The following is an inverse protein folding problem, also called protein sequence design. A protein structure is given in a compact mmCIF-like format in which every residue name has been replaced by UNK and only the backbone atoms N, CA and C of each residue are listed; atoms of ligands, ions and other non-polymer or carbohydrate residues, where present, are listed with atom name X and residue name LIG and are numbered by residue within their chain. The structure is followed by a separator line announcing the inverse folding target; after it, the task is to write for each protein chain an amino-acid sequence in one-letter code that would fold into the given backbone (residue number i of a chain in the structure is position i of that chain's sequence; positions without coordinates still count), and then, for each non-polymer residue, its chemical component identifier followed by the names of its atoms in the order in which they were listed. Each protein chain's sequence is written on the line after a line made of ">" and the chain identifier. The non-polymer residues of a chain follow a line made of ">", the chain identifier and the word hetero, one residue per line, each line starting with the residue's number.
data_IF_598904171798
#
_entry.id   IF_598904171798
#
_cell.length_a   1.000
_cell.length_b   1.000
_cell.length_c   1.000
_cell.angle_alpha   90.00
_cell.angle_beta   90.00
_cell.angle_gamma   90.00
#
_symmetry.space_group_name_H-M   'P 1'
#
loop_
_entity.id
_entity.type
_entity.pdbx_description
1 polymer ?
#
# COMPACT_ATOMS: atom_id res chain seq x y z
N UNK A 1 10.66 -71.27 15.22
CA UNK A 1 9.54 -70.29 15.56
C UNK A 1 9.87 -68.40 15.02
N UNK A 2 11.22 -68.58 14.41
CA UNK A 2 11.47 -67.27 13.77
C UNK A 2 11.37 -66.99 12.28
N UNK A 3 11.24 -67.58 11.75
CA UNK A 3 10.47 -67.71 10.19
C UNK A 3 8.98 -67.44 10.02
N UNK A 4 8.15 -67.54 11.10
CA UNK A 4 6.95 -67.71 10.97
C UNK A 4 6.55 -66.27 11.18
N UNK A 5 6.90 -65.63 12.41
CA UNK A 5 7.26 -64.37 13.36
C UNK A 5 7.78 -63.78 12.25
N UNK A 6 8.85 -63.45 11.41
CA UNK A 6 9.26 -62.59 10.81
C UNK A 6 8.42 -62.51 9.46
N UNK A 7 7.70 -63.52 9.16
CA UNK A 7 6.90 -63.31 7.85
C UNK A 7 5.07 -62.63 8.23
N UNK A 8 4.97 -62.78 9.70
CA UNK A 8 3.94 -62.44 10.20
C UNK A 8 3.78 -60.73 10.32
N UNK A 9 5.38 -60.41 10.58
CA UNK A 9 5.78 -58.95 11.01
C UNK A 9 5.80 -58.53 9.62
N UNK A 10 6.61 -58.68 8.65
CA UNK A 10 6.38 -58.48 7.43
C UNK A 10 4.83 -58.25 7.10
N UNK A 11 4.09 -59.17 6.98
CA UNK A 11 2.45 -59.01 6.61
C UNK A 11 2.06 -57.67 7.45
N UNK A 12 2.02 -57.74 8.54
CA UNK A 12 1.65 -56.70 9.81
C UNK A 12 2.05 -55.01 9.07
N UNK A 13 3.52 -55.13 8.77
CA UNK A 13 4.19 -53.67 7.90
C UNK A 13 3.24 -53.28 6.82
N UNK A 14 3.43 -54.52 5.60
CA UNK A 14 3.05 -54.07 4.72
C UNK A 14 1.37 -53.42 4.51
N UNK A 15 0.62 -54.25 5.73
CA UNK A 15 -0.66 -54.00 6.19
C UNK A 15 -0.64 -52.39 6.20
N UNK A 16 0.13 -52.05 7.42
CA UNK A 16 0.15 -50.45 7.74
C UNK A 16 0.69 -49.75 6.75
N UNK A 17 1.75 -49.88 5.90
CA UNK A 17 2.04 -49.40 4.85
C UNK A 17 1.02 -48.99 3.78
N UNK A 18 0.38 -49.47 3.13
CA UNK A 18 -1.16 -49.92 2.99
C UNK A 18 -2.33 -49.23 2.99
N UNK A 19 -2.49 -49.11 4.29
CA UNK A 19 -3.63 -48.10 5.19
C UNK A 19 -2.88 -46.96 5.28
N UNK A 20 -1.86 -46.36 5.34
CA UNK A 20 -0.89 -45.47 5.50
C UNK A 20 -0.97 -44.47 4.28
N UNK A 21 -0.71 -45.06 3.16
CA UNK A 21 -0.90 -44.68 1.50
C UNK A 21 -2.21 -44.63 1.32
N UNK A 22 -3.46 -45.14 1.71
CA UNK A 22 -5.15 -45.31 1.16
C UNK A 22 -5.47 -44.20 1.81
N UNK A 23 -4.71 -43.73 3.11
CA UNK A 23 -4.97 -42.54 4.00
C UNK A 23 -4.58 -41.36 3.54
N UNK A 24 -3.17 -41.12 2.82
CA UNK A 24 -2.52 -40.40 2.26
C UNK A 24 -3.27 -39.99 0.81
N UNK A 25 -3.64 -41.01 0.29
CA UNK A 25 -4.12 -40.89 -0.99
C UNK A 25 -6.17 -40.36 -0.89
N UNK A 26 -6.63 -41.00 0.37
CA UNK A 26 -7.65 -40.04 0.96
C UNK A 26 -7.80 -38.83 1.04
N UNK A 27 -6.90 -38.08 1.49
CA UNK A 27 -6.50 -36.92 2.14
C UNK A 27 -5.85 -35.73 0.88
N UNK A 28 -5.27 -36.53 -0.11
CA UNK A 28 -4.94 -36.00 -1.57
C UNK A 28 -6.55 -35.45 -2.39
N UNK A 29 -6.73 -37.14 -2.26
CA UNK A 29 -8.26 -36.77 -2.97
C UNK A 29 -9.63 -35.66 -2.75
N UNK A 30 -9.37 -35.69 -1.36
CA UNK A 30 -10.15 -34.69 -0.58
C UNK A 30 -10.03 -32.77 -0.54
N UNK A 31 -8.39 -33.40 -1.23
CA UNK A 31 -7.71 -31.37 -1.46
C UNK A 31 -8.13 -31.86 -2.70
N UNK A 32 -8.14 -32.44 -3.88
CA UNK A 32 -8.55 -32.94 -5.20
C UNK A 32 -9.58 -31.65 -6.31
N UNK A 33 -9.00 -30.29 -6.63
CA UNK A 33 -9.52 -29.21 -7.51
C UNK A 33 -11.43 -28.96 -6.79
N UNK A 34 -11.75 -29.16 -5.68
CA UNK A 34 -13.23 -28.71 -5.09
C UNK A 34 -13.16 -27.16 -5.62
N UNK A 35 -14.02 -27.03 -5.67
CA UNK A 35 -14.39 -25.35 -5.78
C UNK A 35 -13.80 -24.49 -4.37
N UNK A 36 -13.56 -23.68 -3.68
CA UNK A 36 -12.49 -22.62 -2.56
C UNK A 36 -13.85 -22.80 -1.98
N UNK A 37 -13.70 -23.11 -0.66
CA UNK A 37 -14.79 -23.30 0.25
C UNK A 37 -15.72 -21.97 0.65
N UNK A 38 -16.97 -22.05 0.61
CA UNK A 38 -17.79 -21.23 0.68
C UNK A 38 -17.23 -20.08 1.01
N UNK A 39 -17.50 -19.08 0.87
CA UNK A 39 -17.51 -17.65 1.99
C UNK A 39 -17.92 -18.06 2.95
N UNK A 40 -17.57 -17.61 4.16
CA UNK A 40 -18.67 -17.57 5.28
C UNK A 40 -19.60 -16.47 5.10
N UNK A 41 -21.22 -16.60 5.21
CA UNK A 41 -21.95 -16.11 5.05
C UNK A 41 -21.65 -14.56 5.87
N UNK A 42 -21.71 -13.22 5.22
CA UNK A 42 -21.29 -11.94 5.97
C UNK A 42 -22.19 -12.03 7.26
N UNK A 43 -21.64 -12.14 8.37
CA UNK A 43 -21.82 -12.21 10.26
C UNK A 43 -21.84 -11.20 10.33
N UNK A 44 -22.63 -10.63 10.93
CA UNK A 44 -22.06 -9.27 12.31
C UNK A 44 -22.73 -7.52 10.62
N UNK A 45 -21.58 -6.77 11.46
CA UNK A 45 -21.41 -5.78 10.90
C UNK A 45 -21.12 -5.77 9.12
N UNK A 46 -21.42 -6.80 8.73
CA UNK A 46 -21.07 -7.35 7.15
C UNK A 46 -22.32 -7.73 6.66
N UNK A 47 -22.90 -8.14 7.30
CA UNK A 47 -24.72 -8.53 6.76
C UNK A 47 -25.68 -7.02 6.42
N UNK A 48 -25.35 -6.06 6.93
CA UNK A 48 -26.32 -4.66 6.89
C UNK A 48 -25.51 -4.01 5.78
N UNK A 49 -25.87 -3.53 4.52
CA UNK A 49 -25.38 -2.64 3.99
C UNK A 49 -24.84 -1.28 4.44
N UNK A 50 -24.61 -1.34 5.80
CA UNK A 50 -24.16 0.25 6.28
C UNK A 50 -22.94 -0.11 7.21
N UNK A 51 -21.90 0.24 6.62
CA UNK A 51 -20.65 0.42 7.44
C UNK A 51 -19.78 1.92 7.45
N UNK A 52 -20.02 2.82 8.06
CA UNK A 52 -19.51 3.77 8.16
C UNK A 52 -18.03 3.76 8.29
N UNK A 53 -17.04 2.95 7.52
CA UNK A 53 -15.83 2.65 7.25
C UNK A 53 -15.17 4.45 7.18
N UNK A 54 -15.06 5.27 6.52
CA UNK A 54 -14.85 6.71 6.50
C UNK A 54 -14.73 7.19 7.66
N UNK A 55 -15.71 6.85 8.98
CA UNK A 55 -16.08 7.44 10.30
C UNK A 55 -14.36 7.45 11.07
N UNK A 56 -13.39 6.90 10.94
CA UNK A 56 -12.44 6.80 11.40
C UNK A 56 -11.50 7.42 11.25
N UNK A 57 -11.49 8.01 10.32
CA UNK A 57 -11.18 9.35 9.52
C UNK A 57 -10.80 10.43 9.96
N UNK A 58 -12.17 10.63 10.45
CA UNK A 58 -12.92 11.99 11.56
C UNK A 58 -12.55 12.64 12.05
N UNK A 59 -11.92 11.50 13.23
CA UNK A 59 -11.33 11.97 14.47
C UNK A 59 -10.11 12.45 14.45
N UNK A 60 -9.19 12.07 13.33
CA UNK A 60 -7.63 12.25 12.92
C UNK A 60 -7.83 14.04 12.02
N UNK A 61 -9.01 14.12 11.44
CA UNK A 61 -8.83 15.43 10.75
C UNK A 61 -8.96 16.45 11.54
N UNK A 62 -9.43 16.52 12.52
CA UNK A 62 -9.57 18.00 13.58
C UNK A 62 -7.98 18.37 13.86
N UNK A 63 -7.39 17.58 13.74
CA UNK A 63 -5.63 17.84 13.90
C UNK A 63 -4.38 17.93 12.89
N UNK A 64 -5.23 17.48 12.05
CA UNK A 64 -4.38 17.44 10.27
C UNK A 64 -4.87 18.61 9.52
N UNK A 65 -5.90 19.60 10.19
CA UNK A 65 -6.02 21.39 8.99
C UNK A 65 -4.99 22.04 9.53
N UNK A 66 -3.81 21.54 9.69
CA UNK A 66 -2.26 22.24 10.20
C UNK A 66 -1.70 22.17 8.66
N UNK A 67 -1.97 20.37 7.97
CA UNK A 67 -1.36 20.02 6.93
C UNK A 67 -1.68 20.38 5.26
N UNK A 68 -2.27 21.69 5.24
CA UNK A 68 -2.08 21.60 3.35
C UNK A 68 -1.47 21.50 3.17
N UNK A 69 -1.05 20.38 2.42
CA UNK A 69 0.07 19.68 1.57
C UNK A 69 -0.32 18.25 0.89
N UNK A 70 -1.57 18.23 0.52
CA UNK A 70 -2.09 17.01 -0.10
C UNK A 70 -3.17 16.92 -1.13
N UNK A 71 -3.81 17.80 -1.71
CA UNK A 71 -4.61 18.42 -2.61
C UNK A 71 -3.91 18.19 -3.86
N UNK A 72 -2.59 17.78 -4.51
CA UNK A 72 -2.33 18.20 -5.37
C UNK A 72 -1.16 17.11 -6.29
N UNK A 73 -0.73 15.77 -5.45
CA UNK A 73 0.02 15.12 -5.89
C UNK A 73 -0.75 14.51 -7.06
N UNK A 74 -0.25 14.53 -7.70
CA UNK A 74 -0.32 13.68 -9.09
C UNK A 74 0.17 12.90 -8.90
N UNK A 75 -0.29 11.08 -9.03
CA UNK A 75 0.60 10.09 -8.92
C UNK A 75 1.91 9.95 -9.57
N UNK A 76 2.98 10.05 -8.56
CA UNK A 76 4.40 9.68 -8.95
C UNK A 76 4.43 8.94 -10.27
N UNK A 77 5.54 9.04 -11.17
CA UNK A 77 5.46 8.48 -11.96
C UNK A 77 6.08 6.71 -12.06
N UNK A 78 4.50 5.84 -12.12
CA UNK A 78 4.58 4.59 -11.60
C UNK A 78 3.76 3.95 -10.75
N UNK A 79 3.50 4.94 -10.36
CA UNK A 79 1.86 4.47 -9.09
C UNK A 79 0.84 4.63 -10.42
N UNK A 80 -0.53 3.86 -9.76
CA UNK A 80 -1.37 3.55 -10.39
C UNK A 80 -2.00 4.77 -11.10
N UNK A 81 -2.23 4.04 -12.28
CA UNK A 81 -2.88 5.26 -13.07
C UNK A 81 -2.02 5.90 -14.25
N UNK A 82 -0.70 6.23 -13.58
CA UNK A 82 0.06 6.97 -14.30
C UNK A 82 1.26 6.05 -15.09
N UNK A 83 1.14 4.58 -15.09
CA UNK A 83 2.00 3.53 -15.98
C UNK A 83 1.85 4.04 -17.30
N UNK A 84 2.90 3.94 -18.01
CA UNK A 84 2.93 3.81 -19.55
C UNK A 84 3.02 2.54 -19.96
N UNK A 85 1.71 2.48 -20.63
CA UNK A 85 1.55 0.69 -21.07
C UNK A 85 3.15 0.83 -22.14
N UNK A 86 3.09 -0.31 -22.45
CA UNK A 86 3.93 -0.75 -23.49
C UNK A 86 2.97 -0.85 -25.30
N UNK A 87 3.50 -0.90 -26.24
CA UNK A 87 2.89 -1.08 -27.47
C UNK A 87 2.41 -2.44 -27.27
N UNK A 88 1.03 -2.44 -28.13
CA UNK A 88 0.44 -3.65 -27.97
C UNK A 88 1.18 -5.01 -29.18
N UNK A 89 1.83 -6.06 -28.29
CA UNK A 89 2.51 -6.98 -29.33
C UNK A 89 2.05 -7.95 -29.77
N UNK A 90 0.64 -7.53 -30.45
CA UNK A 90 -0.17 -7.83 -31.28
C UNK A 90 -0.76 -7.61 -32.65
N UNK A 91 -1.38 -8.24 -33.38
CA UNK A 91 -1.87 -7.23 -34.69
C UNK A 91 -3.17 -6.93 -33.74
N UNK A 92 -3.73 -5.71 -34.75
CA UNK A 92 -4.93 -4.77 -34.69
C UNK A 92 -6.31 -5.89 -34.41
N UNK A 93 -6.09 -7.18 -35.42
CA UNK A 93 -7.08 -8.12 -36.01
C UNK A 93 -7.60 -9.09 -34.78
N UNK A 94 -5.97 -9.73 -33.62
CA UNK A 94 -5.94 -10.29 -33.11
C UNK A 94 -6.34 -9.77 -31.41
N UNK A 95 -5.87 -8.10 -30.90
CA UNK A 95 -6.08 -7.65 -30.24
C UNK A 95 -7.75 -7.37 -30.43
N UNK A 96 -8.32 -7.28 -31.59
CA UNK A 96 -9.99 -6.63 -31.07
C UNK A 96 -10.51 -8.34 -31.17
N UNK A 97 -10.07 -9.60 -31.39
CA UNK A 97 -10.60 -10.73 -31.04
C UNK A 97 -10.51 -10.97 -29.82
N UNK A 98 -9.00 -10.77 -29.15
CA UNK A 98 -9.18 -10.88 -27.71
C UNK A 98 -10.28 -10.35 -26.76
N UNK A 99 -10.68 -9.13 -27.15
CA UNK A 99 -11.41 -7.93 -26.71
C UNK A 99 -13.13 -8.36 -26.99
N UNK A 100 -13.12 -9.11 -27.89
CA UNK A 100 -14.62 -9.93 -28.24
C UNK A 100 -14.98 -11.50 -27.62
N UNK A 101 -13.76 -12.10 -27.49
CA UNK A 101 -13.40 -13.41 -26.35
C UNK A 101 -14.13 -12.98 -25.02
N UNK A 102 -13.41 -11.60 -24.66
CA UNK A 102 -13.28 -11.07 -23.35
C UNK A 102 -14.37 -9.74 -22.83
N UNK A 103 -15.67 -10.80 -23.29
CA UNK A 103 -16.74 -9.53 -23.52
C UNK A 103 -16.73 -9.26 -21.42
N UNK A 104 -17.39 -8.21 -20.78
CA UNK A 104 -17.68 -8.33 -19.28
C UNK A 104 -16.72 -8.54 -18.57
N UNK A 105 -16.87 -9.20 -17.30
CA UNK A 105 -16.30 -8.77 -16.35
C UNK A 105 -15.36 -10.80 -16.11
N UNK A 106 -14.14 -10.96 -16.37
CA UNK A 106 -13.56 -11.89 -16.82
C UNK A 106 -12.94 -12.43 -15.96
N UNK A 107 -13.09 -13.34 -14.86
CA UNK A 107 -12.04 -13.89 -13.80
C UNK A 107 -10.75 -14.02 -14.14
N UNK A 108 -9.70 -13.64 -13.37
CA UNK A 108 -8.83 -14.12 -13.62
C UNK A 108 -8.25 -15.48 -13.58
N UNK A 109 -7.21 -15.99 -13.96
CA UNK A 109 -6.57 -17.59 -13.84
C UNK A 109 -6.18 -17.58 -12.59
N UNK A 110 -6.06 -18.68 -12.09
CA UNK A 110 -5.58 -18.82 -10.93
C UNK A 110 -4.19 -18.65 -10.76
N UNK A 111 -3.54 -17.76 -9.40
CA UNK A 111 -2.61 -17.69 -9.32
C UNK A 111 -1.43 -19.01 -8.88
N UNK A 112 -0.33 -19.49 -9.14
CA UNK A 112 0.39 -20.45 -8.69
C UNK A 112 1.99 -19.90 -8.32
N UNK A 113 2.46 -20.22 -7.36
CA UNK A 113 3.77 -19.74 -6.51
C UNK A 113 4.54 -21.19 -6.61
N UNK A 114 4.00 -22.34 -7.39
CA UNK A 114 4.82 -23.82 -7.98
C UNK A 114 6.34 -23.79 -8.48
N UNK A 115 6.76 -22.56 -9.12
CA UNK A 115 7.92 -22.22 -9.72
C UNK A 115 9.07 -21.96 -8.27
N UNK A 116 8.17 -20.85 -7.83
CA UNK A 116 8.85 -20.14 -6.44
C UNK A 116 9.66 -20.99 -5.32
N UNK A 117 10.81 -20.08 -4.56
CA UNK A 117 11.40 -21.04 -3.54
C UNK A 117 10.36 -20.82 -2.52
N UNK A 118 10.79 -21.61 -1.37
CA UNK A 118 10.22 -21.43 0.11
C UNK A 118 10.45 -20.05 0.70
N UNK A 119 11.74 -19.73 0.63
CA UNK A 119 12.06 -18.25 0.56
C UNK A 119 10.91 -16.95 0.11
N UNK A 120 10.62 -17.05 -1.62
CA UNK A 120 10.05 -16.33 -2.07
C UNK A 120 8.31 -16.91 -1.84
N UNK A 121 8.09 -17.97 -1.77
CA UNK A 121 7.09 -18.21 -1.05
C UNK A 121 6.63 -17.66 -0.08
N UNK A 122 7.49 -17.31 1.42
CA UNK A 122 7.65 -16.61 2.36
C UNK A 122 7.20 -15.12 2.08
N UNK A 123 8.55 -14.60 1.25
CA UNK A 123 8.34 -13.11 1.67
C UNK A 123 6.90 -12.51 0.40
N UNK A 124 6.45 -13.18 -0.53
CA UNK A 124 4.96 -13.01 -1.29
C UNK A 124 4.05 -12.88 -0.38
N UNK A 125 4.05 -14.42 1.12
CA UNK A 125 2.91 -14.12 1.87
C UNK A 125 3.45 -13.17 2.54
N UNK A 126 4.01 -12.49 3.02
CA UNK A 126 4.50 -11.05 4.17
C UNK A 126 4.07 -10.09 3.39
N UNK A 127 4.91 -9.53 2.33
CA UNK A 127 4.27 -8.76 1.62
C UNK A 127 2.70 -8.50 1.18
N UNK A 128 1.90 -9.56 0.48
CA UNK A 128 0.23 -9.49 0.10
C UNK A 128 -0.12 -9.25 1.65
N UNK A 129 0.49 -10.01 2.83
CA UNK A 129 -0.20 -9.70 4.05
C UNK A 129 -0.06 -8.27 4.43
N UNK A 130 1.02 -7.97 4.02
CA UNK A 130 1.01 -6.21 4.98
C UNK A 130 -0.45 -4.99 4.09
N UNK A 131 0.20 -5.55 2.50
CA UNK A 131 -0.96 -5.08 1.55
C UNK A 131 -2.21 -4.66 1.88
N UNK A 132 -2.51 -6.25 2.16
CA UNK A 132 -3.90 -6.41 2.35
C UNK A 132 -4.12 -5.84 4.30
N UNK A 133 -3.65 -5.45 5.07
CA UNK A 133 -3.79 -4.83 6.32
C UNK A 133 -3.33 -3.02 6.16
N UNK A 134 -3.08 -2.83 5.31
CA UNK A 134 -2.63 -1.61 5.65
C UNK A 134 -3.62 -0.56 4.81
N UNK A 135 -4.13 -1.81 3.69
CA UNK A 135 -5.29 -1.40 2.43
C UNK A 135 -6.60 -1.42 3.09
N UNK A 136 -6.59 -3.03 3.21
CA UNK A 136 -7.99 -3.36 3.52
C UNK A 136 -8.40 -3.84 4.84
N UNK A 137 -8.11 -3.99 5.86
CA UNK A 137 -8.04 -4.60 7.54
C UNK A 137 -9.50 -3.80 7.90
N UNK A 138 -10.02 -2.78 7.98
CA UNK A 138 -11.28 -2.41 7.61
C UNK A 138 -12.32 -2.96 6.65
N UNK A 139 -11.89 -3.38 6.06
CA UNK A 139 -12.95 -3.94 5.20
C UNK A 139 -13.56 -5.44 5.09
N UNK A 140 -15.00 -5.65 4.57
CA UNK A 140 -15.08 -6.80 4.68
C UNK A 140 -14.39 -8.03 3.69
N UNK A 141 -13.98 -9.29 4.34
CA UNK A 141 -13.91 -10.34 3.67
C UNK A 141 -13.55 -10.26 2.43
N UNK A 142 -14.76 -9.99 1.69
CA UNK A 142 -14.63 -9.62 0.19
C UNK A 142 -13.82 -8.41 -0.32
N UNK A 143 -13.48 -7.52 0.28
CA UNK A 143 -12.45 -6.44 0.10
C UNK A 143 -11.23 -6.49 0.41
N UNK A 144 -10.58 -7.70 0.82
CA UNK A 144 -9.46 -7.92 1.23
C UNK A 144 -8.76 -8.80 -0.02
N UNK A 145 -9.99 -9.73 0.13
CA UNK A 145 -9.66 -10.53 -1.61
C UNK A 145 -9.67 -9.97 -2.92
N UNK A 146 -10.56 -8.89 -2.82
CA UNK A 146 -10.39 -7.81 -3.76
C UNK A 146 -8.75 -6.97 -4.56
N UNK A 147 -8.60 -6.88 -3.24
CA UNK A 147 -7.31 -6.23 -3.22
C UNK A 147 -6.38 -6.75 -3.26
N UNK A 148 -6.27 -8.64 -2.92
CA UNK A 148 -5.39 -9.10 -3.21
C UNK A 148 -5.38 -9.66 -4.41
N UNK A 149 -6.61 -9.77 -5.46
CA UNK A 149 -6.71 -10.19 -6.95
C UNK A 149 -6.09 -8.65 -7.74
N UNK A 150 -6.32 -8.02 -6.76
CA UNK A 150 -5.68 -6.70 -7.99
C UNK A 150 -3.97 -6.73 -7.70
N UNK A 151 -3.25 -7.09 -6.64
CA UNK A 151 -2.12 -7.03 -6.68
C UNK A 151 -1.70 -8.09 -7.50
N UNK A 152 -2.53 -9.33 -7.73
CA UNK A 152 -2.01 -10.97 -8.17
C UNK A 152 -2.14 -10.26 -9.89
N UNK A 153 -3.24 -9.86 -9.84
CA UNK A 153 -2.87 -9.34 -11.44
C UNK A 153 -2.32 -8.59 -11.95
N UNK A 154 -1.63 -7.20 -11.28
CA UNK A 154 -0.47 -6.52 -11.44
C UNK A 154 0.75 -7.48 -11.21
N UNK A 155 0.95 -8.22 -10.93
CA UNK A 155 2.14 -9.33 -10.86
C UNK A 155 2.40 -9.91 -12.89
N UNK A 156 0.90 -10.31 -12.69
CA UNK A 156 0.77 -11.35 -14.24
C UNK A 156 0.62 -9.74 -15.43
N UNK A 157 0.03 -8.47 -14.85
CA UNK A 157 0.43 -7.89 -16.07
C UNK A 157 1.91 -6.92 -16.26
N UNK A 158 2.20 -7.09 -17.88
CA UNK A 158 3.98 -6.20 -18.24
C UNK A 158 3.84 -4.90 -17.78
N UNK A 159 3.22 -4.21 -17.80
CA UNK A 159 3.12 -3.49 -17.08
C UNK A 159 3.42 -3.06 -15.69
N UNK A 160 3.45 -3.35 -14.57
CA UNK A 160 4.03 -3.68 -13.56
C UNK A 160 4.92 -5.11 -13.25
N UNK A 161 5.70 -4.86 -11.88
CA UNK A 161 6.94 -5.19 -11.50
C UNK A 161 5.84 -6.97 -11.51
N UNK A 162 6.91 -8.12 -11.66
CA UNK A 162 6.25 -9.97 -11.95
C UNK A 162 6.68 -10.48 -10.02
N UNK A 163 7.03 -9.65 -9.35
CA UNK A 163 7.14 -10.02 -7.70
C UNK A 163 5.96 -9.40 -6.93
N UNK A 164 5.75 -9.93 -5.84
CA UNK A 164 4.31 -9.61 -5.51
C UNK A 164 4.87 -8.61 -4.35
N UNK A 165 6.13 -8.54 -3.44
CA UNK A 165 6.71 -7.36 -3.25
C UNK A 165 7.18 -6.39 -3.77
N UNK A 166 7.54 -6.55 -5.04
CA UNK A 166 8.01 -5.30 -5.95
C UNK A 166 6.59 -4.78 -6.59
N UNK A 167 5.34 -5.42 -6.51
CA UNK A 167 4.09 -4.83 -7.01
C UNK A 167 3.86 -3.79 -5.25
N UNK A 168 3.86 -4.43 -4.42
CA UNK A 168 3.61 -3.80 -3.09
C UNK A 168 4.19 -2.42 -2.49
N UNK A 169 5.56 -2.72 -3.16
CA UNK A 169 6.58 -2.25 -3.07
C UNK A 169 7.03 -0.69 -3.78
N UNK A 170 6.12 -0.91 -5.01
CA UNK A 170 6.25 0.15 -6.15
C UNK A 170 6.73 1.24 -6.09
N UNK A 171 7.49 1.79 -6.07
CA UNK A 171 8.01 3.56 -6.09
C UNK A 171 8.02 3.66 -4.96
N UNK A 172 8.39 2.62 -4.06
CA UNK A 172 9.00 3.70 -2.62
C UNK A 172 10.74 4.05 -2.59
N UNK A 173 11.35 3.88 -3.99
CA UNK A 173 12.68 3.77 -3.73
C UNK A 173 12.32 5.60 -4.71
N UNK A 174 11.39 5.96 -4.72
CA UNK A 174 11.37 6.83 -5.13
C UNK A 174 10.26 8.49 -4.84
N UNK A 175 10.08 9.93 -5.36
CA UNK A 175 9.35 10.73 -4.35
C UNK A 175 7.40 10.15 -4.13
N UNK A 176 7.59 8.99 -4.54
CA UNK A 176 5.84 8.17 -4.19
C UNK A 176 5.42 7.09 -4.32
N UNK A 177 5.19 6.51 -3.52
CA UNK A 177 4.69 5.06 -3.32
C UNK A 177 3.31 4.60 -3.78
N UNK A 178 3.28 3.49 -4.40
CA UNK A 178 1.97 3.12 -5.04
C UNK A 178 1.21 2.83 -3.80
N UNK A 179 1.47 2.40 -2.73
CA UNK A 179 0.27 2.31 -1.52
C UNK A 179 1.34 3.00 -0.77
N UNK A 180 0.10 3.56 -0.21
CA UNK A 180 0.29 5.05 0.80
C UNK A 180 0.88 4.67 2.07
N UNK A 181 1.09 3.57 2.99
CA UNK A 181 1.07 3.07 4.25
C UNK A 181 3.30 2.43 3.69
N UNK A 182 3.42 2.22 2.36
CA UNK A 182 5.44 2.38 2.59
C UNK A 182 5.90 3.51 2.56
N UNK A 183 5.14 4.63 2.55
CA UNK A 183 5.71 6.03 2.73
C UNK A 183 5.37 6.81 3.69
N UNK A 184 4.54 6.69 4.33
CA UNK A 184 4.08 7.39 5.60
C UNK A 184 4.09 6.92 6.53
N UNK A 185 5.07 5.54 6.92
CA UNK A 185 5.52 5.30 7.87
C UNK A 185 4.52 4.05 8.56
N UNK A 186 3.40 3.92 8.33
CA UNK A 186 2.18 3.21 9.07
C UNK A 186 3.46 2.12 9.86
N UNK A 187 4.22 1.20 8.97
CA UNK A 187 4.86 -0.01 9.17
C UNK A 187 5.72 0.46 10.64
N UNK A 188 5.70 1.80 11.22
CA UNK A 188 6.75 1.59 12.26
C UNK A 188 5.46 1.41 13.49
N UNK A 189 4.39 0.89 13.29
CA UNK A 189 3.41 0.85 14.42
C UNK A 189 2.96 -0.59 14.56
N UNK A 190 2.80 -1.48 15.45
CA UNK A 190 2.60 -2.37 15.52
C UNK A 190 0.83 -2.79 15.33
N UNK A 191 1.07 -3.40 14.49
CA UNK A 191 -0.30 -4.22 13.71
C UNK A 191 -0.76 -4.76 14.60
N UNK A 192 -2.21 -4.44 14.49
CA UNK A 192 -3.12 -5.44 15.25
C UNK A 192 -3.16 -7.26 15.17
N UNK A 193 -2.86 -7.90 16.33
CA UNK A 193 -2.57 -9.19 15.85
C UNK A 193 -4.06 -10.11 15.16
N UNK A 194 -5.36 -9.80 14.97
CA UNK A 194 -6.42 -10.33 14.76
C UNK A 194 -6.81 -10.03 13.00
N UNK A 195 -6.46 -8.45 13.32
CA UNK A 195 -6.67 -7.68 11.74
C UNK A 195 -5.38 -8.02 10.70
N UNK A 196 -4.26 -8.78 11.34
CA UNK A 196 -2.88 -9.35 10.46
C UNK A 196 -3.11 -10.51 10.35
N UNK A 197 -3.73 -11.38 11.05
CA UNK A 197 -3.87 -13.15 10.99
C UNK A 197 -5.45 -13.16 9.99
N UNK A 198 -6.07 -12.19 9.95
CA UNK A 198 -7.49 -12.10 9.06
C UNK A 198 -6.75 -12.17 7.56
N UNK A 199 -5.74 -10.81 7.34
CA UNK A 199 -5.15 -10.33 6.42
C UNK A 199 -4.47 -11.77 5.60
N UNK A 200 -3.85 -12.56 6.62
CA UNK A 200 -2.44 -13.64 6.30
C UNK A 200 -3.29 -14.77 5.95
N UNK A 201 -4.03 -14.79 6.06
CA UNK A 201 -5.42 -16.14 5.82
C UNK A 201 -6.28 -15.97 4.21
N UNK A 202 -6.40 -14.51 4.23
CA UNK A 202 -6.80 -13.97 2.15
C UNK A 202 -5.47 -14.15 1.64
N UNK A 203 -4.66 -13.42 1.95
CA UNK A 203 -2.98 -13.36 1.31
C UNK A 203 -2.77 -15.04 1.17
N UNK A 204 -2.95 -16.22 1.90
CA UNK A 204 -2.42 -17.37 1.45
C UNK A 204 -3.43 -18.11 0.80
N UNK A 205 -4.45 -17.95 1.05
CA UNK A 205 -5.51 -18.09 0.04
C UNK A 205 -5.42 -17.75 -1.69
N UNK A 206 -4.97 -16.25 -1.93
CA UNK A 206 -5.24 -15.79 -3.07
C UNK A 206 -3.40 -16.38 -3.68
N UNK A 207 -2.43 -16.58 -2.55
CA UNK A 207 -1.45 -17.12 -3.29
C UNK A 207 -1.27 -18.89 -3.82
N UNK A 208 -2.17 -19.29 -3.13
CA UNK A 208 -2.72 -20.93 -3.47
C UNK A 208 -3.40 -20.99 -4.38
N UNK A 209 -3.67 -19.76 -5.07
CA UNK A 209 -5.04 -19.77 -6.33
C UNK A 209 -6.57 -19.29 -6.27
N UNK A 210 -6.55 -19.07 -5.34
CA UNK A 210 -7.63 -18.75 -4.89
C UNK A 210 -8.16 -17.19 -6.06
N UNK A 211 -9.82 -17.34 -6.75
CA UNK A 211 -9.65 -16.37 -7.28
C UNK A 211 -11.15 -15.74 -7.27
N UNK A 212 -10.42 -14.19 -6.48
CA UNK A 212 -11.73 -13.42 -6.54
C UNK A 212 -12.44 -13.08 -7.86
N UNK A 213 -13.70 -13.06 -8.24
CA UNK A 213 -13.77 -13.27 -9.55
C UNK A 213 -14.79 -11.97 -9.73
N UNK A 214 -15.12 -11.43 -8.96
CA UNK A 214 -16.55 -9.98 -9.06
C UNK A 214 -15.31 -8.74 -9.46
N UNK A 215 -13.97 -9.02 -8.99
CA UNK A 215 -13.23 -7.95 -9.39
C UNK A 215 -12.60 -7.92 -10.79
N UNK A 216 -12.50 -9.41 -11.65
CA UNK A 216 -12.17 -9.68 -12.71
C UNK A 216 -10.50 -8.81 -13.12
N UNK A 217 -10.16 -9.02 -13.74
CA UNK A 217 -8.71 -8.49 -14.38
C UNK A 217 -8.53 -7.24 -14.12
N UNK A 218 -9.38 -6.68 -12.92
CA UNK A 218 -8.82 -4.91 -12.53
C UNK A 218 -7.63 -4.68 -11.90
N UNK A 219 -6.62 -3.72 -12.25
CA UNK A 219 -5.28 -3.72 -11.62
C UNK A 219 -5.19 -2.17 -11.14
N UNK A 220 -6.59 -1.74 -10.85
CA UNK A 220 -7.00 0.05 -10.01
C UNK A 220 -7.85 -0.28 -9.18
N UNK A 221 -8.04 0.42 -7.89
CA UNK A 221 -9.16 1.25 -7.37
C UNK A 221 -8.55 2.13 -6.63
N UNK A 222 -9.56 2.69 -6.22
CA UNK A 222 -9.57 4.03 -5.11
C UNK A 222 -10.79 3.65 -4.44
N UNK A 223 -11.25 4.95 -3.80
CA UNK A 223 -12.19 4.57 -2.64
C UNK A 223 -13.03 6.00 -3.16
N UNK A 224 -14.37 5.35 -2.53
CA UNK A 224 -15.05 6.68 -2.91
C UNK A 224 -14.89 8.19 -2.13
N UNK A 225 -13.83 8.20 -1.24
CA UNK A 225 -13.53 9.41 -0.92
C UNK A 225 -12.40 10.27 -2.44
N UNK A 226 -12.19 9.85 -3.16
CA UNK A 226 -11.47 10.77 -3.75
C UNK A 226 -11.79 9.90 -5.46
N UNK A 227 -11.26 10.88 -6.61
CA UNK A 227 -11.66 10.84 -7.66
C UNK A 227 -10.43 10.75 -8.64
N UNK A 228 -9.89 10.28 -8.85
CA UNK A 228 -8.54 10.27 -9.37
C UNK A 228 -8.64 10.87 -10.87
N UNK A 229 -8.33 11.63 -11.41
CA UNK A 229 -8.34 11.94 -13.29
C UNK A 229 -8.14 10.68 -14.28
N UNK A 230 -7.06 9.15 -13.78
CA UNK A 230 -7.22 8.32 -14.46
C UNK A 230 -8.30 7.24 -14.55
N UNK A 231 -9.59 7.20 -13.52
CA UNK A 231 -10.64 6.59 -13.62
C UNK A 231 -11.28 6.63 -14.74
N UNK A 232 -11.62 8.03 -15.04
CA UNK A 232 -12.27 8.21 -16.37
C UNK A 232 -11.32 7.47 -17.98
N UNK A 233 -10.53 6.95 -17.67
CA UNK A 233 -9.86 6.36 -18.99
C UNK A 233 -9.54 5.01 -18.71
N UNK A 234 -10.16 4.46 -17.44
CA UNK A 234 -10.73 3.22 -17.27
C UNK A 234 -12.14 2.46 -17.65
N UNK A 235 -11.94 1.31 -16.87
CA UNK A 235 -13.37 0.42 -16.89
C UNK A 235 -13.60 -0.15 -15.34
N UNK A 236 -14.93 0.43 -15.17
CA UNK A 236 -14.89 0.27 -13.82
C UNK A 236 -15.56 -1.22 -14.06
N UNK A 237 -14.99 -2.16 -13.15
CA UNK A 237 -15.45 -3.79 -13.03
C UNK A 237 -16.61 -4.18 -12.12
N UNK A 238 -16.19 -3.63 -10.77
CA UNK A 238 -17.11 -3.87 -9.70
C UNK A 238 -16.62 -2.84 -8.10
N UNK A 239 -17.97 -2.73 -7.43
CA UNK A 239 -17.84 -2.15 -6.05
C UNK A 239 -17.78 -3.04 -4.79
N UNK A 240 -16.71 -3.32 -4.41
CA UNK A 240 -16.49 -4.07 -3.23
C UNK A 240 -16.18 -3.15 -1.78
N UNK A 241 -16.89 -2.95 -0.72
CA UNK A 241 -16.56 -2.30 0.47
C UNK A 241 -17.01 -0.84 0.10
N UNK A 242 -15.37 0.10 0.19
CA UNK A 242 -15.37 1.42 -0.11
C UNK A 242 -14.70 1.39 -1.42
N UNK A 243 -14.46 0.36 -2.06
CA UNK A 243 -12.90 0.48 -3.38
C UNK A 243 -14.28 0.62 -4.55
N UNK A 244 -13.96 0.80 -5.84
CA UNK A 244 -14.24 1.25 -6.64
C UNK A 244 -12.97 0.33 -7.58
N UNK A 245 -13.41 -0.50 -8.15
CA UNK A 245 -12.49 -1.32 -9.15
C UNK A 245 -12.42 -1.08 -10.07
N UNK A 246 -11.37 -1.16 -11.34
CA UNK A 246 -11.06 -0.54 -12.74
C UNK A 246 -10.25 -1.55 -13.45
N UNK A 247 -10.47 -2.03 -14.51
CA UNK A 247 -9.27 -2.36 -15.61
C UNK A 247 -9.40 -1.66 -16.53
N UNK A 248 -8.31 -1.58 -17.74
CA UNK A 248 -7.91 -0.80 -18.73
C UNK A 248 -8.26 -1.55 -19.84
N UNK A 249 -9.03 -0.25 -20.55
CA UNK A 249 -9.04 -0.32 -22.18
C UNK A 249 -8.64 -1.07 -23.20
N UNK A 250 -9.39 -2.12 -23.93
CA UNK A 250 -8.62 -2.67 -24.90
C UNK A 250 -7.91 -3.63 -24.96
N UNK A 251 -6.84 -4.24 -25.72
CA UNK A 251 -6.37 -5.18 -24.89
C UNK A 251 -6.05 -4.96 -24.05
N UNK A 252 -5.17 -4.33 -23.27
CA UNK A 252 -4.39 -4.60 -22.05
C UNK A 252 -5.78 -4.68 -20.80
N UNK A 253 -7.13 -4.59 -21.12
CA UNK A 253 -7.73 -5.13 -20.62
C UNK A 253 -8.37 -6.09 -20.22
N UNK A 254 -8.01 -7.27 -21.41
CA UNK A 254 -8.30 -9.17 -21.71
C UNK A 254 -7.34 -9.84 -21.13
N UNK A 255 -7.88 -10.84 -20.85
CA UNK A 255 -6.75 -11.68 -20.13
C UNK A 255 -5.21 -12.54 -21.08
N UNK A 256 -5.61 -12.20 -22.27
CA UNK A 256 -4.10 -11.93 -23.21
C UNK A 256 -3.45 -11.38 -22.58
N UNK A 257 -3.86 -9.91 -21.90
CA UNK A 257 -2.64 -8.95 -21.43
C UNK A 257 -2.05 -9.77 -19.81
N UNK A 258 -2.84 -10.75 -19.56
CA UNK A 258 -1.84 -10.91 -17.86
C UNK A 258 -1.49 -12.43 -17.89
N UNK A 259 0.05 -12.76 -19.26
CA UNK A 259 0.38 -13.74 -19.15
C UNK A 259 1.34 -13.96 -18.86
N UNK A 260 2.37 -13.04 -17.57
CA UNK A 260 3.46 -13.07 -17.24
C UNK A 260 3.51 -13.99 -15.67
N UNK A 261 4.41 -15.00 -16.29
CA UNK A 261 4.90 -16.37 -15.22
C UNK A 261 5.04 -15.80 -14.10
N UNK A 262 4.53 -16.32 -12.96
CA UNK A 262 5.26 -15.70 -11.45
C UNK A 262 6.30 -16.71 -11.19
N UNK A 263 7.59 -16.20 -11.37
CA UNK A 263 9.27 -16.84 -11.18
C UNK A 263 9.65 -16.78 -9.84
N UNK A 264 9.18 -15.98 -9.31
CA UNK A 264 9.65 -15.40 -7.79
C UNK A 264 10.99 -14.93 -7.34
N UNK A 265 11.51 -14.48 -6.89
CA UNK A 265 12.66 -13.52 -6.75
C UNK A 265 12.27 -12.52 -6.04
N UNK A 266 11.56 -12.82 -4.97
CA UNK A 266 10.84 -11.20 -4.17
C UNK A 266 12.09 -11.35 -3.44
N UNK A 267 11.62 -9.28 -3.69
CA UNK A 267 12.90 -8.83 -3.09
C UNK A 267 12.66 -9.07 -1.32
N UNK A 268 13.17 -8.08 -0.78
CA UNK A 268 13.29 -8.16 0.95
C UNK A 268 12.05 -7.41 1.10
N UNK A 269 11.20 -7.63 1.85
CA UNK A 269 10.12 -7.18 2.31
C UNK A 269 10.31 -5.65 3.23
N UNK A 270 9.40 -5.06 2.80
CA UNK A 270 9.66 -3.50 3.15
C UNK A 270 9.97 -2.58 1.93
N UNK A 271 9.77 -1.19 2.26
CA UNK A 271 10.24 -0.14 1.37
C UNK A 271 11.46 0.13 0.67
N UNK A 272 12.08 -0.21 -0.31
CA UNK A 272 12.81 -0.20 -1.17
C UNK A 272 13.94 0.75 -0.81
N UNK A 273 14.93 1.14 0.18
CA UNK A 273 15.77 1.89 -0.03
C UNK A 273 15.92 2.58 -1.29
N UNK A 274 16.05 3.36 -1.97
CA UNK A 274 17.20 4.27 -2.77
C UNK A 274 18.38 3.29 -2.82
N UNK A 275 18.89 2.74 -4.03
CA UNK A 275 20.02 2.41 -4.03
C UNK A 275 20.91 3.98 -4.22
N UNK A 276 21.48 3.82 -3.17
CA UNK A 276 22.24 5.36 -3.00
C UNK A 276 23.41 5.00 -4.20
N UNK A 277 23.74 5.64 -5.32
CA UNK A 277 24.32 5.67 -6.04
C UNK A 277 26.22 6.01 -6.18
N UNK A 278 26.80 4.41 -5.60
CA UNK A 278 28.38 4.97 -5.76
C UNK A 278 28.40 6.58 -5.94
N UNK A 279 29.32 7.24 -4.80
CA UNK A 279 29.51 8.62 -5.84
C UNK A 279 30.20 8.20 -6.69
N UNK A 280 30.03 9.29 -7.93
CA UNK A 280 30.59 9.09 -8.97
C UNK A 280 32.27 9.93 -8.58
N UNK A 281 33.29 8.87 -8.81
CA UNK A 281 34.30 9.54 -8.42
C UNK A 281 34.97 11.04 -9.26
N UNK A 282 35.04 11.77 -8.96
CA UNK A 282 35.08 13.24 -9.01
C UNK A 282 36.33 13.01 -9.72
N UNK A 283 36.58 13.60 -11.02
CA UNK A 283 37.84 13.09 -11.22
C UNK A 283 38.54 14.68 -10.58
N UNK A 284 40.19 13.92 -10.41
CA UNK A 284 40.61 14.69 -9.80
C UNK A 284 41.60 16.10 -9.77
N UNK A 285 40.32 16.91 -10.66
CA UNK A 285 40.67 17.82 -11.06
C UNK A 285 40.57 19.47 -10.31
N UNK A 286 39.42 19.12 -9.16
CA UNK A 286 39.38 20.34 -8.20
C UNK A 286 39.63 19.96 -6.94
N UNK A 287 40.80 19.73 -6.68
CA UNK A 287 41.68 19.96 -5.60
C UNK A 287 43.11 21.12 -5.45
N UNK A 288 42.29 22.54 -5.95
CA UNK A 288 43.41 23.38 -5.93
C UNK A 288 42.85 24.89 -5.99
N UNK A 289 41.74 24.55 -4.44
CA UNK A 289 41.41 26.17 -4.09
C UNK A 289 41.61 26.11 -2.62
N UNK A 290 42.56 25.90 -2.11
CA UNK A 290 42.69 26.00 -0.12
C UNK A 290 42.28 27.71 0.11
N UNK A 291 40.87 28.09 0.21
CA UNK A 291 40.67 29.28 0.54
C UNK A 291 41.24 29.42 1.78
N UNK A 292 42.17 30.58 2.53
CA UNK A 292 42.51 30.50 3.41
C UNK A 292 41.91 30.36 4.85
N UNK A 293 41.59 29.56 6.23
CA UNK A 293 41.26 29.26 7.07
C UNK A 293 41.15 30.92 7.81
N UNK A 294 39.56 31.24 8.38
CA UNK A 294 39.68 32.70 9.09
C UNK A 294 40.31 32.50 10.73
N UNK A 295 41.02 32.98 11.24
CA UNK A 295 41.61 33.18 12.33
C UNK A 295 40.54 32.55 13.47
N UNK A 296 40.84 31.51 14.24
CA UNK A 296 39.72 30.79 15.12
C UNK A 296 39.83 32.29 16.46
N UNK A 297 38.87 32.83 16.78
CA UNK A 297 38.84 33.49 18.01
C UNK A 297 38.84 32.84 19.20
N UNK A 298 39.46 32.98 20.22
CA UNK A 298 39.90 32.60 21.59
C UNK A 298 38.11 32.51 22.03
N UNK A 299 38.26 31.50 23.06
CA UNK A 299 37.32 31.16 23.86
C UNK A 299 36.80 32.50 24.43
N UNK A 300 37.75 33.28 24.76
CA UNK A 300 37.07 34.16 26.19
C UNK A 300 36.48 35.45 25.88
N UNK A 301 35.92 35.57 24.26
CA UNK A 301 35.19 36.43 23.60
C UNK A 301 33.88 36.37 23.24
N UNK A 302 33.27 35.37 24.07
CA UNK A 302 32.01 35.08 23.90
C UNK A 302 30.99 35.21 25.16
N UNK A 303 30.68 36.54 25.48
CA UNK A 303 29.76 36.87 26.21
C UNK A 303 28.76 36.44 25.81
N UNK A 304 27.86 36.11 26.69
CA UNK A 304 25.96 35.69 26.30
C UNK A 304 24.92 37.07 26.45
N UNK A 305 24.88 37.52 25.34
CA UNK A 305 23.76 38.77 24.95
C UNK A 305 22.60 38.75 25.82
N UNK A 306 22.89 38.54 27.17
CA UNK A 306 22.07 39.27 27.88
C UNK A 306 22.05 40.23 29.53
N UNK A 307 23.44 40.56 28.93
CA UNK A 307 23.97 41.53 30.02
C UNK A 307 24.16 42.81 29.18
N UNK A 308 23.25 43.16 28.96
CA UNK A 308 22.93 44.94 27.94
C UNK A 308 21.53 45.13 28.42
N UNK A 309 21.16 44.75 29.78
CA UNK A 309 19.64 45.86 30.51
C UNK A 309 20.10 46.21 31.55
N UNK A 310 20.43 46.89 31.52
CA UNK A 310 20.65 47.98 32.62
C UNK A 310 20.77 49.77 32.41
N UNK A 311 19.89 50.44 32.00
CA UNK A 311 19.91 51.78 31.65
C UNK A 311 18.29 52.22 31.62
N UNK A 312 17.87 53.00 32.64
CA UNK A 312 16.73 53.67 32.69
C UNK A 312 16.79 54.56 31.93
N UNK A 313 14.94 54.26 31.35
CA UNK A 313 14.90 55.84 30.52
C UNK A 313 14.19 56.48 31.00
N UNK A 314 14.53 58.39 31.16
CA UNK A 314 14.30 59.54 31.49
C UNK A 314 13.25 59.90 30.34
N UNK A 315 12.32 60.04 31.03
CA UNK A 315 10.77 60.78 30.18
C UNK A 315 10.86 61.94 29.87
N UNK A 316 10.77 62.44 28.91
CA UNK A 316 10.70 64.14 28.11
C UNK A 316 9.61 64.47 28.04
N UNK A 317 8.69 65.76 28.39
CA UNK A 317 7.61 65.97 28.76
C UNK A 317 6.89 66.86 27.51
N UNK A 318 5.85 66.56 27.19
CA UNK A 318 5.06 68.03 26.52
C UNK A 318 5.42 68.52 25.27
N UNK A 319 4.26 68.47 24.48
CA UNK A 319 3.28 68.95 22.84
C UNK A 319 3.81 69.62 22.16
N UNK A 320 3.12 69.77 20.91
CA UNK A 320 2.13 69.17 20.29
C UNK A 320 2.50 69.12 18.77
N UNK A 321 1.80 68.36 17.46
CA UNK A 321 1.11 68.35 16.64
C UNK A 321 1.24 67.21 15.68
N UNK A 322 -0.36 67.13 15.09
CA UNK A 322 -0.93 66.17 14.46
C UNK A 322 -0.12 66.17 13.13
N UNK A 323 0.37 64.77 12.79
CA UNK A 323 0.32 63.80 11.60
C UNK A 323 0.76 62.79 10.93
N UNK A 324 -0.25 61.41 11.35
CA UNK A 324 -0.21 60.38 11.15
C UNK A 324 0.39 59.65 9.82
N UNK A 325 1.06 59.17 9.56
CA UNK A 325 1.14 58.10 8.30
C UNK A 325 1.15 56.54 8.91
N UNK A 326 -0.06 56.06 9.07
CA UNK A 326 -0.56 54.31 8.71
C UNK A 326 0.33 53.33 8.99
N UNK A 327 -0.47 52.71 10.25
CA UNK A 327 0.38 51.28 10.75
C UNK A 327 -0.39 50.02 9.85
N UNK A 328 0.16 49.19 9.66
CA UNK A 328 0.66 48.18 8.02
C UNK A 328 0.35 46.87 8.91
N UNK A 329 -0.71 46.76 9.78
CA UNK A 329 -0.99 45.72 10.44
C UNK A 329 -2.48 44.95 10.32
N UNK A 330 -2.71 43.69 9.94
CA UNK A 330 -4.21 43.78 8.92
C UNK A 330 -4.66 42.99 10.76
N UNK A 331 -6.12 43.69 10.48
CA UNK A 331 -6.91 43.53 11.57
C UNK A 331 -7.09 42.31 12.32
N UNK A 332 -7.24 42.39 13.80
CA UNK A 332 -7.62 41.13 14.56
C UNK A 332 -8.70 40.53 14.30
N UNK A 333 -8.85 39.09 14.23
CA UNK A 333 -10.33 38.22 13.49
C UNK A 333 -11.39 38.42 15.11
N UNK A 334 -12.69 38.97 14.96
CA UNK A 334 -13.21 39.04 15.56
C UNK A 334 -13.93 37.80 16.21
N UNK A 335 -13.68 37.96 17.61
CA UNK A 335 -14.46 36.68 18.30
C UNK A 335 -15.20 36.86 17.67
N UNK A 336 -16.44 35.36 17.33
CA UNK A 336 -17.90 34.86 17.12
C UNK A 336 -18.25 35.17 18.70
N UNK A 337 -19.85 35.90 18.37
CA UNK A 337 -20.60 36.27 19.58
C UNK A 337 -20.85 35.03 21.01
N UNK A 338 -20.72 33.80 20.61
CA UNK A 338 -20.97 32.70 21.04
C UNK A 338 -19.77 32.40 22.03
N UNK A 339 -18.80 33.10 22.20
CA UNK A 339 -17.49 32.52 23.10
C UNK A 339 -17.39 33.96 23.98
N UNK A 340 -18.39 34.76 24.15
CA UNK A 340 -17.94 35.88 24.72
C UNK A 340 -18.61 35.58 26.43
N UNK A 341 -18.94 34.74 26.38
CA UNK A 341 -19.60 34.42 27.90
C UNK A 341 -19.14 33.40 28.22
N UNK A 342 -17.91 32.43 27.69
CA UNK A 342 -17.30 31.51 28.34
C UNK A 342 -16.57 30.90 29.86
N UNK A 343 -15.98 32.20 30.31
CA UNK A 343 -15.47 32.76 31.14
C UNK A 343 -16.25 32.83 32.46
N UNK A 344 -17.42 33.14 32.66
CA UNK A 344 -18.02 33.37 34.17
C UNK A 344 -18.15 32.12 34.91
N UNK A 345 -17.98 32.48 36.08
CA UNK A 345 -17.82 31.26 37.24
C UNK A 345 -19.28 31.09 37.41
N UNK A 346 -19.38 29.99 37.32
CA UNK A 346 -20.78 29.66 38.23
C UNK A 346 -21.07 29.91 39.52
N UNK A 347 -22.00 30.95 39.78
CA UNK A 347 -22.68 31.18 41.59
C UNK A 347 -22.88 29.81 41.81
#
# INVERSE_FOLDING_TARGET
>A
MTRAWIALVAVGLFVLALIVAQGAWRAIAAHGAGDPPPMPAPAGYEAEDHFPGAALLYTDVATAVASRASDGAAPAPGVTGTIALPATPVSAALAAAAMRADAGVVAAAPFSTKAASSVDRARALECLTAALYYEAASEPDAGQLAVAQVILNRVRHPAFPHTVCGVVYQGSERSGCQFSFACDGAMARVPSRAAWIRAARHAGMALAGYVYAPVGLATHYHTYAVTPAWNRSLVMTDVVGAHLFHRWKGYWGTRAAFSAPYRGGEPVPGPHMPLIAPPVATSPALIASVAPVPPMTRPEQVQPGYAASGSYIVPPATTPDKARPTDNLPAAPQVLDRFKDSGKPLL
#
